data_IF_566727858390
#
_entry.id   IF_566727858390
#
_cell.length_a   1.000
_cell.length_b   1.000
_cell.length_c   1.000
_cell.angle_alpha   90.00
_cell.angle_beta   90.00
_cell.angle_gamma   90.00
#
_symmetry.space_group_name_H-M   'P 1'
#
loop_
_entity.id
_entity.type
_entity.pdbx_description
1 polymer ?
#
# COMPACT_ATOMS: atom_id res chain seq x y z
N UNK A 1 8.27 2.16 19.73
CA UNK A 1 9.91 2.82 20.14
C UNK A 1 10.61 2.60 19.22
N UNK A 2 11.62 3.20 18.42
CA UNK A 2 12.60 2.86 17.15
C UNK A 2 13.40 4.33 17.60
N UNK A 3 15.05 3.29 17.64
CA UNK A 3 15.80 3.90 17.32
C UNK A 3 17.12 3.89 16.12
N UNK A 4 17.58 4.52 15.65
CA UNK A 4 19.09 4.17 15.09
C UNK A 4 20.39 4.51 15.28
N UNK A 5 21.17 4.48 15.65
CA UNK A 5 22.91 4.58 15.70
C UNK A 5 22.37 5.32 17.46
N UNK A 6 21.90 4.80 18.43
CA UNK A 6 21.34 5.69 19.47
C UNK A 6 20.57 6.52 19.65
N UNK A 7 19.86 7.22 18.50
CA UNK A 7 18.74 8.17 18.26
C UNK A 7 17.84 7.76 18.25
N UNK A 8 17.09 8.46 18.54
CA UNK A 8 15.53 7.99 19.35
C UNK A 8 14.81 8.42 18.09
N UNK A 9 14.31 7.93 17.36
CA UNK A 9 13.02 8.23 16.03
C UNK A 9 12.01 8.43 16.12
N UNK A 10 11.34 6.91 16.70
CA UNK A 10 9.77 6.85 17.52
C UNK A 10 10.15 6.85 18.70
N UNK A 11 9.69 7.60 19.45
CA UNK A 11 9.44 8.13 20.96
C UNK A 11 8.14 7.58 21.82
N UNK A 12 8.14 6.59 21.96
CA UNK A 12 6.57 5.90 22.98
C UNK A 12 5.39 6.06 22.26
N UNK A 13 5.36 6.40 20.82
CA UNK A 13 4.26 6.14 19.82
C UNK A 13 2.75 5.03 20.16
N UNK A 14 1.95 6.21 20.81
CA UNK A 14 0.58 5.07 20.67
C UNK A 14 -0.12 5.44 19.95
N UNK A 15 -1.08 5.00 19.15
CA UNK A 15 -2.12 4.94 18.28
C UNK A 15 -2.85 3.93 18.18
N UNK A 16 -4.44 4.61 17.85
CA UNK A 16 -4.98 3.40 17.81
C UNK A 16 -6.02 3.63 16.73
N UNK A 17 -6.41 2.90 15.46
CA UNK A 17 -7.35 3.11 14.56
C UNK A 17 -8.41 2.05 14.41
N UNK A 18 -9.46 2.49 14.19
CA UNK A 18 -10.95 1.49 14.63
C UNK A 18 -11.38 1.48 12.67
N UNK A 19 -12.15 0.41 12.73
CA UNK A 19 -12.86 0.32 11.29
C UNK A 19 -13.65 1.31 10.66
N UNK A 20 -13.35 1.87 9.42
CA UNK A 20 -13.86 2.64 8.61
C UNK A 20 -13.08 4.19 9.02
N UNK A 21 -12.29 3.70 10.42
CA UNK A 21 -11.34 5.21 10.48
C UNK A 21 -10.66 5.71 9.16
N UNK A 22 -10.65 7.02 8.90
CA UNK A 22 -9.34 7.73 8.41
C UNK A 22 -8.44 8.65 9.17
N UNK A 23 -7.55 7.94 9.17
CA UNK A 23 -6.16 8.88 10.11
C UNK A 23 -5.32 9.39 9.31
N UNK A 24 -5.18 10.96 9.34
CA UNK A 24 -4.00 11.65 8.67
C UNK A 24 -3.05 12.05 9.56
N UNK A 25 -1.63 11.14 9.11
CA UNK A 25 -0.02 11.37 9.94
C UNK A 25 0.36 12.53 9.38
N UNK A 26 0.65 13.47 10.20
CA UNK A 26 1.01 14.66 9.79
C UNK A 26 2.21 15.15 10.58
N UNK A 27 2.94 15.67 9.78
CA UNK A 27 5.00 16.41 10.53
C UNK A 27 5.79 16.65 9.53
N UNK A 28 6.58 17.25 10.07
CA UNK A 28 7.91 18.08 8.84
C UNK A 28 8.40 16.39 8.39
N UNK A 29 9.26 16.74 7.33
CA UNK A 29 10.10 16.16 6.74
C UNK A 29 11.60 15.37 7.90
N UNK A 30 11.91 14.57 8.17
CA UNK A 30 12.49 13.87 9.43
C UNK A 30 11.49 13.96 10.38
N UNK A 31 10.78 13.93 10.54
CA UNK A 31 10.26 13.54 11.83
C UNK A 31 9.61 12.17 11.93
N UNK A 32 9.93 11.21 10.73
CA UNK A 32 9.87 9.72 11.69
C UNK A 32 8.97 8.88 11.12
N UNK A 33 7.16 9.86 10.17
CA UNK A 33 6.56 9.01 9.48
C UNK A 33 6.65 7.85 8.31
N UNK A 34 7.55 7.87 7.75
CA UNK A 34 8.32 6.77 6.99
C UNK A 34 8.43 5.58 7.55
N UNK A 35 9.26 5.99 8.68
CA UNK A 35 9.74 5.21 9.28
C UNK A 35 8.99 4.33 10.46
N UNK A 36 7.69 4.99 10.81
CA UNK A 36 6.90 4.57 11.18
C UNK A 36 6.16 3.50 10.66
N UNK A 37 5.88 4.10 9.28
CA UNK A 37 5.06 3.22 8.01
C UNK A 37 6.04 1.76 7.71
N UNK A 38 7.63 2.02 7.78
CA UNK A 38 8.71 0.72 7.90
C UNK A 38 8.51 -0.15 9.23
N UNK A 39 7.90 0.58 10.32
CA UNK A 39 8.13 -0.25 11.36
C UNK A 39 6.53 -1.32 11.30
N UNK A 40 5.49 -0.43 11.26
CA UNK A 40 4.02 -1.05 10.93
C UNK A 40 4.24 -2.38 9.88
N UNK A 41 4.63 -1.73 8.53
CA UNK A 41 4.55 -2.88 7.17
C UNK A 41 6.04 -4.11 7.81
N UNK A 42 6.57 -4.06 9.12
CA UNK A 42 7.75 -4.91 9.07
C UNK A 42 8.60 -4.94 8.73
N UNK A 43 9.20 -3.64 7.71
CA UNK A 43 10.18 -4.29 7.04
C UNK A 43 11.67 -3.67 8.30
N UNK A 44 11.23 -2.93 9.51
CA UNK A 44 12.08 -2.66 9.94
C UNK A 44 11.60 -2.86 11.43
N UNK A 45 11.93 -3.78 12.84
CA UNK A 45 11.38 -4.20 13.74
C UNK A 45 11.30 -2.92 14.60
N UNK A 46 10.56 -3.52 15.53
CA UNK A 46 10.78 -2.06 16.61
C UNK A 46 11.23 -2.27 17.64
N UNK A 47 12.23 -1.65 18.26
CA UNK A 47 12.99 -1.90 19.53
C UNK A 47 12.00 -2.37 21.30
N UNK A 48 11.21 -1.84 21.07
CA UNK A 48 9.83 -1.83 22.63
C UNK A 48 8.84 -1.25 21.70
N UNK A 49 7.65 -1.91 22.52
CA UNK A 49 6.62 -1.77 22.34
C UNK A 49 5.71 -2.81 21.27
N UNK A 50 4.29 -2.84 21.08
CA UNK A 50 3.62 -3.52 20.51
C UNK A 50 3.00 -2.83 19.54
N UNK A 51 2.77 -4.12 17.95
CA UNK A 51 2.01 -3.66 16.89
C UNK A 51 1.14 -4.85 16.96
N UNK A 52 -0.20 -4.66 17.13
CA UNK A 52 -1.62 -5.07 17.35
C UNK A 52 -2.40 -5.29 16.12
N UNK A 53 -3.16 -5.95 15.46
CA UNK A 53 -3.91 -6.17 14.41
C UNK A 53 -4.87 -7.26 14.41
N UNK A 54 -6.50 -6.64 14.69
CA UNK A 54 -7.00 -7.64 15.10
C UNK A 54 -7.41 -8.60 16.35
N UNK A 55 -6.61 -8.22 16.93
CA UNK A 55 -6.56 -8.90 18.24
C UNK A 55 -4.86 -9.53 18.19
N UNK A 56 -4.29 -9.56 17.64
CA UNK A 56 -2.85 -10.43 17.26
C UNK A 56 -1.89 -9.31 17.34
N UNK A 57 -0.66 -9.90 17.83
CA UNK A 57 0.12 -9.24 17.98
C UNK A 57 1.14 -9.14 16.96
N UNK A 58 1.80 -8.64 16.17
CA UNK A 58 2.67 -8.79 14.78
C UNK A 58 3.60 -8.23 14.57
N UNK A 59 4.42 -7.28 15.75
CA UNK A 59 5.78 -6.58 15.70
C UNK A 59 6.85 -7.37 15.75
N UNK A 60 7.05 -8.94 15.61
CA UNK A 60 7.81 -9.84 15.28
C UNK A 60 7.96 -10.41 14.09
N UNK A 61 6.71 -10.17 13.27
CA UNK A 61 6.03 -10.71 11.72
C UNK A 61 6.96 -10.09 10.89
N UNK A 62 7.56 -10.76 10.09
CA UNK A 62 8.47 -10.51 8.63
C UNK A 62 6.96 -9.69 7.66
N UNK A 63 7.48 -8.70 6.83
CA UNK A 63 6.51 -7.97 5.97
C UNK A 63 5.56 -8.81 5.52
N UNK A 64 5.92 -9.84 4.74
CA UNK A 64 5.06 -10.78 4.30
C UNK A 64 4.15 -11.64 4.93
N UNK A 65 4.33 -11.91 6.17
CA UNK A 65 3.22 -12.40 6.79
C UNK A 65 2.20 -11.24 7.45
N UNK A 66 2.68 -9.80 7.36
CA UNK A 66 2.14 -8.53 8.05
C UNK A 66 1.05 -8.46 6.85
N UNK A 67 1.39 -8.32 5.41
CA UNK A 67 0.99 -8.65 4.56
C UNK A 67 -0.16 -9.26 4.26
N UNK A 68 -0.02 -10.64 4.03
CA UNK A 68 -1.11 -11.68 4.93
C UNK A 68 -2.64 -11.46 5.75
N UNK A 69 -1.81 -11.09 6.71
CA UNK A 69 -2.01 -10.59 8.05
C UNK A 69 -3.44 -9.48 7.83
N UNK A 70 -3.29 -8.98 6.57
CA UNK A 70 -4.42 -7.60 6.21
C UNK A 70 -3.59 -6.38 6.30
N UNK A 71 -2.35 -6.05 6.25
CA UNK A 71 -2.28 -4.88 6.06
C UNK A 71 -1.71 -4.69 4.76
N UNK A 72 -2.21 -3.65 4.28
CA UNK A 72 -2.18 -3.01 2.69
C UNK A 72 -0.95 -1.46 2.61
N UNK A 73 -0.01 -1.55 1.73
CA UNK A 73 0.90 -0.14 1.82
C UNK A 73 1.20 0.20 0.39
N UNK A 74 0.78 1.34 0.42
CA UNK A 74 1.19 2.21 -0.69
C UNK A 74 2.13 3.10 -0.44
N UNK A 75 3.21 2.71 -1.21
CA UNK A 75 4.87 3.13 -1.14
C UNK A 75 4.71 4.83 -1.96
N UNK A 76 5.54 6.13 -1.39
CA UNK A 76 5.77 6.80 -1.87
C UNK A 76 6.56 6.40 -3.42
N UNK A 77 7.62 5.93 -3.74
CA UNK A 77 8.20 5.28 -4.72
C UNK A 77 7.08 4.65 -5.73
N UNK A 78 7.42 4.26 -7.14
CA UNK A 78 7.06 3.87 -8.26
C UNK A 78 7.17 2.41 -8.27
N UNK A 79 6.68 1.53 -7.53
CA UNK A 79 6.61 0.31 -7.63
C UNK A 79 5.88 -0.16 -8.73
N UNK A 80 5.99 -0.47 -9.73
CA UNK A 80 5.43 -1.84 -10.62
C UNK A 80 6.89 -2.80 -11.37
N UNK A 81 5.87 -3.46 -11.69
CA UNK A 81 6.93 -4.55 -12.47
C UNK A 81 6.88 -4.41 -13.67
N UNK A 82 8.18 -4.74 -14.29
CA UNK A 82 9.03 -4.23 -15.82
C UNK A 82 8.17 -5.19 -16.85
N UNK A 83 6.51 -5.13 -16.70
CA UNK A 83 6.00 -5.94 -17.46
C UNK A 83 4.51 -5.00 -18.15
N UNK A 84 3.62 -5.51 -18.96
CA UNK A 84 2.87 -4.50 -19.39
C UNK A 84 1.21 -4.23 -18.02
N UNK A 85 0.28 -3.34 -18.29
CA UNK A 85 -0.50 -3.14 -16.89
C UNK A 85 -1.49 -4.28 -16.76
N UNK A 86 -1.83 -5.13 -17.66
CA UNK A 86 -2.51 -6.12 -17.17
C UNK A 86 -1.83 -7.59 -16.52
N UNK A 87 -0.67 -7.59 -16.95
CA UNK A 87 0.07 -8.52 -16.15
C UNK A 87 0.46 -8.02 -14.55
N UNK A 88 0.59 -6.82 -14.50
CA UNK A 88 1.08 -6.47 -13.19
C UNK A 88 0.14 -6.74 -12.68
N UNK A 89 -1.41 -6.25 -12.82
CA UNK A 89 -2.43 -7.17 -11.75
C UNK A 89 -2.68 -8.21 -12.10
N UNK A 90 -2.73 -9.09 -12.92
CA UNK A 90 -3.12 -11.00 -12.87
C UNK A 90 -1.65 -11.37 -12.47
N UNK A 91 -0.20 -10.93 -12.39
CA UNK A 91 0.53 -11.58 -11.60
C UNK A 91 0.42 -11.48 -10.01
N UNK A 92 -0.08 -10.33 -9.46
CA UNK A 92 -0.43 -10.50 -8.28
C UNK A 92 -1.72 -11.39 -7.66
N UNK A 93 -2.55 -10.96 -8.61
CA UNK A 93 -3.86 -12.34 -8.80
C UNK A 93 -3.53 -13.94 -8.59
N UNK A 94 -2.69 -14.12 -9.15
CA UNK A 94 -2.25 -15.25 -9.59
C UNK A 94 -1.46 -15.72 -8.05
N UNK A 95 -0.53 -14.68 -7.50
CA UNK A 95 -0.47 -15.28 -5.83
C UNK A 95 -1.33 -15.22 -4.85
N UNK A 96 -2.66 -14.47 -4.79
CA UNK A 96 -3.14 -14.47 -3.83
C UNK A 96 -4.53 -15.34 -4.01
N UNK A 97 -5.04 -15.39 -5.27
CA UNK A 97 -6.36 -15.77 -5.14
C UNK A 97 -6.15 -17.41 -6.10
N UNK A 98 -7.05 -18.44 -5.48
CA UNK A 98 -6.78 -19.66 -6.54
C UNK A 98 -7.92 -19.50 -7.19
N UNK A 99 -7.44 -20.69 -8.46
CA UNK A 99 -8.67 -20.71 -9.63
C UNK A 99 -7.88 -19.42 -10.58
N UNK A 100 -7.80 -19.82 -11.99
CA UNK A 100 -7.29 -18.82 -13.30
C UNK A 100 -8.12 -18.33 -13.73
N UNK A 101 -9.46 -18.63 -13.80
CA UNK A 101 -10.98 -17.92 -13.85
C UNK A 101 -11.31 -16.72 -13.45
N UNK A 102 -10.61 -17.18 -11.49
CA UNK A 102 -11.35 -16.11 -10.73
C UNK A 102 -10.02 -15.20 -10.72
N UNK A 103 -9.15 -15.28 -11.16
CA UNK A 103 -7.56 -14.07 -11.18
C UNK A 103 -7.86 -13.51 -12.62
N UNK A 104 -8.77 -14.17 -13.88
CA UNK A 104 -9.01 -13.61 -14.93
C UNK A 104 -10.10 -12.83 -14.70
N UNK A 105 -10.99 -12.67 -14.17
CA UNK A 105 -12.36 -12.47 -13.62
C UNK A 105 -11.64 -10.99 -12.35
N UNK A 106 -10.96 -11.22 -11.96
CA UNK A 106 -10.73 -10.25 -11.06
C UNK A 106 -10.06 -9.24 -11.36
N UNK A 107 -8.63 -9.81 -12.35
CA UNK A 107 -7.73 -8.72 -12.75
C UNK A 107 -8.42 -7.73 -14.13
N UNK A 108 -9.76 -8.64 -14.57
CA UNK A 108 -10.42 -7.51 -15.60
C UNK A 108 -11.36 -6.04 -15.18
N UNK A 109 -11.88 -6.91 -13.67
CA UNK A 109 -13.09 -6.17 -13.30
C UNK A 109 -11.81 -4.69 -12.39
N UNK A 110 -10.66 -5.30 -12.00
CA UNK A 110 -9.70 -4.44 -11.49
C UNK A 110 -9.33 -3.38 -12.78
N UNK A 111 -8.96 -3.67 -13.75
CA UNK A 111 -8.47 -2.85 -14.90
C UNK A 111 -10.22 -1.71 -15.56
N UNK A 112 -11.23 -2.63 -15.30
CA UNK A 112 -12.11 -0.94 -15.66
C UNK A 112 -12.71 -0.35 -14.23
N UNK A 113 -12.90 -0.94 -12.97
CA UNK A 113 -12.84 0.01 -11.66
C UNK A 113 -11.49 1.09 -11.75
N UNK A 114 -10.37 0.78 -11.86
CA UNK A 114 -9.43 1.65 -11.80
C UNK A 114 -8.78 2.18 -13.24
N UNK A 115 -9.90 2.61 -14.31
CA UNK A 115 -10.19 3.09 -15.61
C UNK A 115 -8.52 2.80 -15.81
N UNK A 116 -8.23 1.78 -16.15
CA UNK A 116 -6.99 0.98 -16.99
C UNK A 116 -6.84 0.27 -17.93
N UNK A 117 -8.43 -0.29 -18.44
CA UNK A 117 -8.15 -0.95 -19.76
C UNK A 117 -7.83 -0.48 -20.96
N UNK A 118 -7.85 0.90 -21.31
CA UNK A 118 -7.78 1.60 -22.13
C UNK A 118 -5.57 1.34 -22.57
N UNK A 119 -5.21 0.41 -21.23
CA UNK A 119 -3.56 0.88 -21.09
C UNK A 119 -2.95 -0.71 -21.00
N UNK A 120 -4.23 -1.19 -21.06
CA UNK A 120 -3.85 -2.56 -20.43
C UNK A 120 -2.43 -3.38 -21.34
N UNK A 121 -2.25 -3.40 -22.30
CA UNK A 121 -0.84 -3.62 -23.20
C UNK A 121 0.34 -3.01 -22.93
N UNK A 122 0.10 -1.97 -22.35
CA UNK A 122 1.48 -0.73 -22.43
C UNK A 122 1.97 -1.30 -21.26
N UNK A 123 3.52 -1.20 -21.62
CA UNK A 123 4.09 -1.14 -20.55
C UNK A 123 4.30 -0.44 -19.23
N UNK A 124 4.23 -0.95 -17.98
CA UNK A 124 4.06 -0.09 -17.00
C UNK A 124 5.20 1.14 -16.76
N UNK A 125 6.47 0.87 -17.06
CA UNK A 125 7.07 1.86 -17.04
C UNK A 125 7.16 2.94 -17.81
N UNK A 126 6.30 3.45 -18.66
CA UNK A 126 5.75 4.06 -19.68
C UNK A 126 4.34 5.08 -19.17
N UNK A 127 3.92 4.70 -18.43
CA UNK A 127 2.57 4.80 -17.51
C UNK A 127 2.95 6.82 -16.91
N UNK A 128 2.12 7.23 -17.11
CA UNK A 128 2.31 8.78 -16.77
C UNK A 128 2.18 8.51 -14.57
N UNK A 129 2.40 8.93 -14.10
CA UNK A 129 2.36 9.42 -12.13
C UNK A 129 0.88 9.23 -12.18
N UNK A 130 0.10 9.36 -12.33
CA UNK A 130 -1.08 9.19 -12.34
C UNK A 130 -1.49 7.56 -12.77
N UNK A 131 -1.55 7.34 -13.45
CA UNK A 131 -1.88 6.01 -14.12
C UNK A 131 -1.10 5.28 -13.32
N UNK A 132 0.38 5.33 -13.07
CA UNK A 132 1.00 4.61 -12.21
C UNK A 132 0.39 4.51 -10.33
N UNK A 133 0.01 5.16 -10.12
CA UNK A 133 -1.19 5.39 -9.23
C UNK A 133 -2.15 4.38 -8.84
N UNK A 134 -2.82 4.81 -9.62
CA UNK A 134 -3.80 3.78 -10.31
C UNK A 134 -3.94 2.47 -10.33
N UNK A 135 -2.30 1.74 -10.79
CA UNK A 135 -1.97 0.75 -10.89
C UNK A 135 -1.26 0.13 -10.03
N UNK A 136 -0.72 1.26 -9.00
CA UNK A 136 -0.17 0.27 -7.59
C UNK A 136 -1.77 0.41 -6.38
N UNK A 137 -2.45 1.38 -6.49
CA UNK A 137 -3.88 0.91 -5.78
C UNK A 137 -4.94 -0.17 -6.19
N UNK A 138 -5.18 -0.69 -7.47
CA UNK A 138 -5.43 -1.91 -7.97
C UNK A 138 -4.45 -2.97 -7.25
N UNK A 139 -3.23 -2.73 -7.77
CA UNK A 139 -2.66 -4.40 -6.59
C UNK A 139 -2.81 -4.66 -5.39
N UNK A 140 -2.55 -2.83 -4.78
CA UNK A 140 -2.87 -3.21 -3.15
C UNK A 140 -4.22 -3.61 -2.67
N UNK A 141 -5.33 -3.46 -3.67
CA UNK A 141 -6.88 -3.76 -3.22
C UNK A 141 -6.88 -5.38 -3.53
N UNK A 142 -6.47 -5.86 -4.58
CA UNK A 142 -6.57 -7.56 -4.71
C UNK A 142 -5.92 -8.44 -3.31
N UNK A 143 -5.67 -8.37 -2.48
CA UNK A 143 -5.66 -9.02 -0.74
C UNK A 143 -6.38 -8.57 0.34
N UNK A 144 -7.10 -7.46 -0.46
CA UNK A 144 -8.43 -7.09 0.59
C UNK A 144 -7.74 -6.75 2.24
N UNK A 145 -6.99 -6.14 2.16
CA UNK A 145 -6.02 -5.63 3.34
C UNK A 145 -7.08 -4.91 3.94
N UNK A 146 -7.77 -5.01 5.54
CA UNK A 146 -8.19 -4.34 6.90
C UNK A 146 -7.66 -3.51 7.04
N UNK A 147 -6.28 -3.38 6.72
CA UNK A 147 -5.75 -1.83 7.41
C UNK A 147 -4.95 -1.55 5.80
N UNK A 148 -5.27 0.20 5.04
CA UNK A 148 -4.22 0.36 3.98
C UNK A 148 -3.14 1.57 4.87
N UNK A 149 -1.98 1.86 4.74
CA UNK A 149 -0.82 2.45 4.95
C UNK A 149 -0.79 3.28 3.39
N UNK A 150 -0.85 4.61 3.58
CA UNK A 150 -0.84 5.18 2.38
C UNK A 150 0.44 6.31 2.59
N UNK A 151 1.17 6.68 1.88
CA UNK A 151 2.40 7.23 2.24
C UNK A 151 2.60 7.85 0.88
N UNK A 152 2.74 9.61 1.03
CA UNK A 152 2.19 10.71 0.18
C UNK A 152 1.51 10.32 -1.01
N UNK A 153 -0.46 9.21 -1.04
CA UNK A 153 -0.73 9.13 -1.98
C UNK A 153 -0.69 10.03 -2.91
N UNK A 154 -0.81 11.22 -2.91
CA UNK A 154 -1.07 12.75 -3.87
C UNK A 154 -0.11 13.46 -4.56
N UNK A 155 1.11 12.89 -3.81
CA UNK A 155 2.35 13.72 -4.00
C UNK A 155 2.97 13.90 -5.54
N UNK A 156 2.91 14.80 -6.26
CA UNK A 156 3.43 15.05 -7.66
C UNK A 156 2.29 14.65 -8.77
N UNK A 157 0.94 14.86 -8.14
CA UNK A 157 -0.21 14.28 -9.08
C UNK A 157 -0.63 15.81 -9.94
N UNK A 158 -1.14 16.11 -10.55
CA UNK A 158 -2.10 16.90 -11.08
C UNK A 158 -3.72 16.83 -10.01
N UNK A 159 -4.18 18.47 -9.84
CA UNK A 159 -5.17 18.58 -9.06
C UNK A 159 -6.39 17.00 -9.42
N UNK A 160 -6.60 17.45 -10.92
CA UNK A 160 -7.67 16.35 -11.80
C UNK A 160 -7.58 14.69 -11.36
N UNK A 161 -6.12 14.23 -11.20
CA UNK A 161 -6.23 12.90 -10.50
C UNK A 161 -6.03 12.53 -9.45
N UNK A 162 -5.70 14.20 -8.56
CA UNK A 162 -5.30 13.64 -7.27
C UNK A 162 -7.51 13.64 -7.08
N UNK A 163 -8.19 14.00 -7.50
CA UNK A 163 -9.70 13.97 -7.16
C UNK A 163 -9.81 12.36 -7.88
N UNK A 164 -9.76 12.17 -8.70
CA UNK A 164 -9.61 10.56 -8.94
C UNK A 164 -9.32 9.81 -8.21
N UNK A 165 -8.22 10.14 -7.62
CA UNK A 165 -7.26 8.87 -6.50
C UNK A 165 -7.89 8.65 -5.26
N UNK A 166 -8.57 10.37 -5.13
CA UNK A 166 -9.60 10.50 -3.74
C UNK A 166 -10.29 9.24 -3.20
N UNK A 167 -11.30 8.83 -4.68
CA UNK A 167 -12.46 8.42 -4.89
C UNK A 167 -12.21 6.73 -4.77
N UNK A 168 -10.81 6.66 -4.64
CA UNK A 168 -10.52 4.86 -4.37
C UNK A 168 -10.27 4.95 -3.13
N UNK A 169 -10.07 5.91 -2.38
CA UNK A 169 -9.51 5.86 -1.06
C UNK A 169 -10.30 6.19 0.19
N UNK A 170 -11.69 6.63 -0.02
CA UNK A 170 -12.66 7.35 0.52
C UNK A 170 -13.91 6.59 0.09
#
# INVERSE_FOLDING_TARGET
SKSFDGRPILKKINMEIYPGECVGLLGPNGSGKSTLYSTIIGEIFVDAGKIILNNKEIQDQPIHLRAKAGIGYLSQQRNVFDMNVYDNILGICQIAIKGEGNQIKLTERLLDEFNLQHLRSIEAVNLSGGEVRRLMLARLLINKPSVVLLDEPMAALDPIVVQDIQKYIL
#
